data_IF_810272014395
#
_entry.id   IF_810272014395
#
_cell.length_a   1.000
_cell.length_b   1.000
_cell.length_c   1.000
_cell.angle_alpha   90.00
_cell.angle_beta   90.00
_cell.angle_gamma   90.00
#
_symmetry.space_group_name_H-M   'P 1'
#
loop_
_entity.id
_entity.type
_entity.pdbx_description
1 polymer ?
#
# COMPACT_ATOMS: atom_id res chain seq x y z
N UNK A 1 -12.89 18.40 52.36
CA UNK A 1 -13.68 18.46 50.41
C UNK A 1 -12.23 18.96 49.56
N UNK A 2 -11.82 19.78 49.91
CA UNK A 2 -11.17 20.53 48.32
C UNK A 2 -9.74 19.68 48.38
N UNK A 3 -9.41 19.25 49.30
CA UNK A 3 -8.07 18.31 49.49
C UNK A 3 -8.15 16.90 48.38
N UNK A 4 -9.52 16.74 48.39
CA UNK A 4 -9.67 15.41 47.82
C UNK A 4 -9.78 15.49 46.40
N UNK A 5 -10.18 16.77 46.24
CA UNK A 5 -11.31 17.10 44.50
C UNK A 5 -9.74 17.26 43.82
N UNK A 6 -8.82 18.09 44.37
CA UNK A 6 -7.57 18.19 43.26
C UNK A 6 -6.36 16.47 43.29
N UNK A 7 -6.68 15.98 44.31
CA UNK A 7 -6.01 14.46 43.78
C UNK A 7 -6.63 14.01 42.87
N UNK A 8 -7.94 13.70 42.96
CA UNK A 8 -8.65 12.98 41.81
C UNK A 8 -8.53 13.73 40.55
N UNK A 9 -8.36 15.25 40.53
CA UNK A 9 -8.04 16.05 39.24
C UNK A 9 -6.44 15.55 39.13
N UNK A 10 -5.61 15.58 39.68
CA UNK A 10 -4.37 15.17 39.07
C UNK A 10 -4.07 13.66 39.18
N UNK A 11 -5.04 12.59 39.25
CA UNK A 11 -4.23 11.24 38.99
C UNK A 11 -5.70 11.50 37.71
N UNK A 12 -6.68 12.07 37.46
CA UNK A 12 -6.88 12.26 36.14
C UNK A 12 -5.93 12.32 35.22
N UNK A 13 -5.54 13.28 35.17
CA UNK A 13 -4.74 13.98 34.12
C UNK A 13 -3.37 13.52 34.27
N UNK A 14 -3.01 12.38 34.88
CA UNK A 14 -1.63 11.70 35.14
C UNK A 14 -2.20 10.19 33.42
N UNK A 15 -3.80 9.86 33.66
CA UNK A 15 -4.26 9.31 32.94
C UNK A 15 -3.93 9.36 31.60
N UNK A 16 -4.23 10.83 30.84
CA UNK A 16 -4.52 11.56 29.65
C UNK A 16 -3.21 11.74 28.77
N UNK A 17 -1.91 11.45 29.89
CA UNK A 17 -0.62 11.68 29.04
C UNK A 17 0.26 10.29 28.74
N UNK A 18 -0.41 9.10 28.91
CA UNK A 18 0.32 8.12 28.01
C UNK A 18 -0.38 7.65 26.56
N UNK A 19 -0.57 8.40 25.84
CA UNK A 19 -0.78 7.67 24.50
C UNK A 19 -0.11 6.77 23.89
N UNK A 20 -0.70 5.61 23.88
CA UNK A 20 0.02 4.34 23.09
C UNK A 20 0.24 4.24 22.13
N UNK A 21 1.25 4.06 21.35
CA UNK A 21 1.77 3.43 19.91
C UNK A 21 0.55 2.67 19.07
N UNK A 22 0.20 3.22 18.27
CA UNK A 22 -1.09 2.19 17.42
C UNK A 22 -0.72 2.00 16.41
N UNK A 23 -1.15 0.69 15.77
CA UNK A 23 -1.03 0.59 13.98
C UNK A 23 -2.45 0.59 13.82
N UNK A 24 -2.86 1.02 12.82
CA UNK A 24 -3.98 0.82 11.83
C UNK A 24 -3.73 0.27 10.69
N UNK A 25 -4.66 -0.44 10.65
CA UNK A 25 -4.64 -1.12 8.72
C UNK A 25 -5.57 -0.57 8.33
N UNK A 26 -5.34 0.01 7.26
CA UNK A 26 -6.57 0.26 6.15
C UNK A 26 -6.21 -0.37 4.63
N UNK A 27 -7.33 -0.63 4.03
CA UNK A 27 -6.90 -1.30 2.88
C UNK A 27 -7.72 -0.29 2.01
N UNK A 28 -7.06 0.65 1.25
CA UNK A 28 -7.84 1.60 0.03
C UNK A 28 -8.03 0.35 -0.86
N UNK A 29 -9.35 0.86 -1.39
CA UNK A 29 -9.79 -0.10 -2.34
C UNK A 29 -10.81 1.41 -3.30
N UNK A 30 -10.47 2.78 -3.31
CA UNK A 30 -10.75 3.58 -3.79
C UNK A 30 -9.99 4.63 -4.09
N UNK A 31 -10.10 5.46 -4.93
CA UNK A 31 -9.45 6.70 -4.96
C UNK A 31 -9.94 8.08 -5.40
N UNK A 32 -9.81 8.88 -4.98
CA UNK A 32 -10.57 10.31 -5.72
C UNK A 32 -9.29 11.00 -6.01
N UNK A 33 -9.04 11.35 -7.68
CA UNK A 33 -8.31 11.95 -8.38
C UNK A 33 -8.81 13.74 -9.01
N UNK A 34 -7.99 14.56 -8.61
CA UNK A 34 -7.73 15.85 -9.68
C UNK A 34 -7.16 16.07 -10.57
N UNK A 35 -7.61 16.71 -11.68
CA UNK A 35 -7.14 16.77 -12.64
C UNK A 35 -7.47 18.00 -14.04
N UNK A 36 -6.83 17.82 -14.92
CA UNK A 36 -7.77 18.63 -15.91
C UNK A 36 -7.69 17.57 -17.47
N UNK A 37 -8.46 17.69 -18.50
CA UNK A 37 -8.68 17.35 -20.10
C UNK A 37 -8.62 18.48 -20.35
N UNK A 38 -7.84 18.88 -21.43
CA UNK A 38 -7.74 19.97 -22.42
C UNK A 38 -7.87 21.52 -21.17
N UNK A 39 -7.14 21.81 -20.35
CA UNK A 39 -7.26 22.69 -19.47
C UNK A 39 -8.49 22.69 -18.79
N UNK A 40 -9.18 21.55 -19.10
CA UNK A 40 -10.74 22.14 -18.17
C UNK A 40 -10.57 20.80 -16.83
N UNK A 41 -11.07 21.32 -15.60
CA UNK A 41 -11.10 20.65 -14.38
C UNK A 41 -11.62 19.37 -14.28
N UNK A 42 -11.31 18.23 -14.18
CA UNK A 42 -12.12 17.24 -13.86
C UNK A 42 -11.63 16.54 -12.27
N UNK A 43 -12.87 16.10 -11.85
CA UNK A 43 -12.27 14.96 -10.63
C UNK A 43 -12.68 13.36 -11.63
N UNK A 44 -12.20 12.71 -10.74
CA UNK A 44 -12.35 11.15 -11.26
C UNK A 44 -12.01 10.53 -9.95
N UNK A 45 -13.39 9.37 -10.08
CA UNK A 45 -13.41 8.41 -8.40
C UNK A 45 -12.84 7.29 -9.10
N UNK A 46 -12.40 6.17 -8.74
CA UNK A 46 -12.24 5.36 -8.95
C UNK A 46 -11.81 4.31 -7.84
N UNK A 47 -12.50 3.20 -8.23
CA UNK A 47 -12.84 1.54 -7.34
C UNK A 47 -11.76 0.95 -7.71
N UNK A 48 -11.42 0.16 -7.11
CA UNK A 48 -10.83 -1.13 -7.39
C UNK A 48 -12.14 -2.26 -7.99
N UNK A 49 -11.66 -3.42 -8.89
CA UNK A 49 -13.22 -3.68 -9.18
C UNK A 49 -12.56 -5.25 -9.76
N UNK A 50 -11.85 -5.84 -8.76
CA UNK A 50 -11.16 -7.58 -8.97
C UNK A 50 -9.77 -7.57 -9.71
N UNK A 51 -8.50 -8.47 -9.51
CA UNK A 51 -7.48 -8.85 -10.36
C UNK A 51 -8.08 -9.11 -11.63
N UNK A 52 -6.97 -8.98 -12.48
CA UNK A 52 -6.90 -9.81 -13.83
C UNK A 52 -6.11 -10.84 -13.56
N UNK A 53 -6.94 -11.83 -13.86
CA UNK A 53 -6.26 -13.24 -13.45
C UNK A 53 -6.28 -13.87 -12.29
N UNK A 54 -4.29 -13.51 -12.28
CA UNK A 54 -3.54 -14.21 -10.89
C UNK A 54 -2.57 -12.85 -10.76
N UNK A 55 -2.55 -11.66 -11.19
CA UNK A 55 -1.76 -10.57 -11.08
C UNK A 55 -2.56 -9.52 -10.65
N UNK A 56 -2.57 -8.86 -9.07
CA UNK A 56 -2.56 -7.82 -8.39
C UNK A 56 -2.42 -6.46 -8.41
N UNK A 57 -0.70 -6.36 -9.32
CA UNK A 57 -0.27 -5.61 -10.76
C UNK A 57 -0.82 -5.29 -11.54
N UNK A 58 -2.28 -6.07 -11.72
CA UNK A 58 -2.98 -5.83 -13.02
C UNK A 58 -4.61 -6.05 -12.32
N UNK A 59 -5.26 -4.52 -12.73
CA UNK A 59 -6.21 -5.37 -11.90
C UNK A 59 -7.63 -4.24 -12.45
N UNK A 60 -8.76 -4.61 -12.57
CA UNK A 60 -10.02 -3.77 -12.90
C UNK A 60 -10.09 -2.90 -12.16
N UNK A 61 -10.36 -1.57 -12.84
CA UNK A 61 -11.36 0.04 -12.04
C UNK A 61 -12.39 -0.17 -12.56
N UNK A 62 -13.44 0.32 -11.98
CA UNK A 62 -14.90 1.15 -12.09
C UNK A 62 -14.83 2.69 -11.77
N UNK A 63 -15.74 3.39 -12.22
CA UNK A 63 -15.92 4.57 -11.34
C UNK A 63 -16.62 5.60 -12.20
N UNK A 64 -16.03 6.72 -12.29
CA UNK A 64 -16.38 7.71 -12.71
C UNK A 64 -15.56 9.33 -13.05
N UNK A 65 -15.84 10.22 -14.05
CA UNK A 65 -14.84 11.38 -13.98
C UNK A 65 -16.26 12.69 -14.25
N UNK A 66 -16.18 13.63 -13.64
CA UNK A 66 -16.87 14.83 -14.23
C UNK A 66 -16.34 15.98 -14.33
N UNK A 67 -16.51 17.10 -15.28
CA UNK A 67 -16.02 18.12 -15.63
C UNK A 67 -16.35 19.09 -14.57
N UNK A 68 -15.83 19.98 -13.64
CA UNK A 68 -15.77 20.50 -12.61
C UNK A 68 -17.21 21.22 -13.01
N UNK A 69 -17.53 22.23 -14.25
CA UNK A 69 -18.49 23.09 -14.59
C UNK A 69 -19.81 22.41 -14.55
N UNK A 70 -19.87 21.57 -15.42
CA UNK A 70 -21.70 20.24 -15.17
C UNK A 70 -21.52 19.05 -13.89
N UNK A 71 -21.31 19.11 -13.40
CA UNK A 71 -20.83 18.00 -12.25
C UNK A 71 -21.51 16.52 -12.87
N UNK A 72 -21.82 16.25 -14.04
CA UNK A 72 -22.71 15.40 -14.81
C UNK A 72 -21.51 14.05 -14.69
N UNK A 73 -21.80 12.97 -13.67
CA UNK A 73 -21.09 11.80 -13.67
C UNK A 73 -20.89 11.06 -14.69
N UNK A 74 -19.34 11.10 -15.64
CA UNK A 74 -19.72 10.29 -17.16
C UNK A 74 -19.09 8.83 -16.27
N UNK A 75 -19.44 7.59 -16.60
CA UNK A 75 -18.84 6.25 -16.13
C UNK A 75 -17.69 5.96 -16.54
N UNK A 76 -17.34 4.85 -15.98
CA UNK A 76 -15.46 4.24 -16.57
C UNK A 76 -15.64 3.33 -15.60
N UNK A 77 -14.88 2.50 -16.92
CA UNK A 77 -14.81 0.59 -16.42
C UNK A 77 -12.93 0.63 -17.16
N UNK A 78 -11.80 0.20 -16.68
CA UNK A 78 -10.80 0.52 -17.09
C UNK A 78 -9.59 -0.76 -16.06
N UNK A 79 -8.78 -0.71 -16.74
CA UNK A 79 -7.74 -1.53 -15.77
C UNK A 79 -6.40 -0.48 -15.54
N UNK A 80 -5.77 -0.90 -14.10
CA UNK A 80 -4.69 -0.71 -13.63
C UNK A 80 -3.77 -1.59 -14.18
N UNK A 81 -2.38 -0.93 -14.84
CA UNK A 81 -0.91 -2.07 -15.12
C UNK A 81 0.08 -1.48 -14.84
N UNK A 82 0.32 -1.83 -13.74
CA UNK A 82 2.04 -1.28 -12.91
C UNK A 82 2.37 0.10 -13.53
N UNK A 83 1.62 1.42 -12.80
CA UNK A 83 1.66 2.35 -12.69
C UNK A 83 1.21 3.06 -14.13
N UNK A 84 0.41 2.19 -15.33
CA UNK A 84 -0.25 3.00 -16.55
C UNK A 84 -1.79 2.26 -15.98
N UNK A 85 -2.73 3.57 -16.26
CA UNK A 85 -4.16 3.31 -16.37
C UNK A 85 -4.61 3.66 -17.50
N UNK A 86 -5.64 2.15 -17.63
CA UNK A 86 -6.86 2.85 -19.20
C UNK A 86 -8.20 3.21 -18.71
N UNK A 87 -8.80 3.94 -19.21
CA UNK A 87 -10.22 4.31 -18.66
C UNK A 87 -10.74 4.46 -19.71
N UNK A 88 -11.69 3.72 -20.09
CA UNK A 88 -12.97 3.19 -21.27
C UNK A 88 -14.73 4.15 -20.42
N UNK A 89 -15.18 5.04 -21.65
CA UNK A 89 -16.55 5.09 -21.46
C UNK A 89 -17.11 4.62 -22.57
N UNK A 90 -17.95 3.93 -22.41
CA UNK A 90 -18.44 3.08 -23.46
C UNK A 90 -20.30 3.88 -23.88
N UNK A 91 -20.03 5.06 -23.13
CA UNK A 91 -21.54 5.78 -23.54
C UNK A 91 -22.92 4.79 -23.00
N UNK A 92 -24.04 5.23 -23.43
CA UNK A 92 -25.36 4.18 -23.13
C UNK A 92 -25.06 2.84 -23.14
N UNK A 93 -23.83 1.95 -23.39
CA UNK A 93 -23.70 0.56 -24.02
C UNK A 93 -22.93 0.16 -22.40
N UNK A 94 -22.05 1.50 -21.60
CA UNK A 94 -21.45 1.27 -20.37
C UNK A 94 -21.39 -0.32 -19.91
N UNK A 95 -22.69 -0.70 -19.35
CA UNK A 95 -22.95 -2.02 -18.26
C UNK A 95 -22.73 -3.30 -19.48
N UNK A 96 -23.37 -3.67 -20.39
CA UNK A 96 -23.37 -4.21 -21.18
C UNK A 96 -21.87 -4.18 -22.10
N UNK A 97 -21.16 -3.55 -22.62
CA UNK A 97 -19.49 -3.20 -22.96
C UNK A 97 -18.74 -3.65 -21.66
N UNK A 98 -19.06 -3.13 -20.48
CA UNK A 98 -18.24 -3.57 -19.22
C UNK A 98 -17.81 -4.77 -18.80
N UNK A 99 -19.33 -5.40 -19.21
CA UNK A 99 -19.26 -6.62 -18.88
C UNK A 99 -18.37 -7.78 -20.20
N UNK A 100 -18.42 -7.48 -21.44
CA UNK A 100 -18.09 -7.78 -22.81
C UNK A 100 -16.12 -7.47 -22.90
N UNK A 101 -16.26 -6.42 -22.14
CA UNK A 101 -14.72 -6.00 -21.83
C UNK A 101 -13.76 -7.04 -21.06
N UNK A 102 -14.19 -7.09 -19.88
CA UNK A 102 -13.68 -8.28 -18.79
C UNK A 102 -13.84 -9.50 -19.36
N UNK A 103 -14.54 -10.10 -20.12
CA UNK A 103 -14.49 -11.34 -20.44
C UNK A 103 -13.68 -11.42 -21.50
N UNK A 104 -13.00 -10.28 -22.60
CA UNK A 104 -12.21 -10.30 -23.25
C UNK A 104 -10.57 -9.85 -22.86
N UNK A 105 -10.50 -9.92 -21.32
CA UNK A 105 -9.49 -9.09 -20.94
C UNK A 105 -8.72 -10.73 -19.90
N UNK A 106 -7.56 -10.82 -20.47
CA UNK A 106 -6.29 -11.69 -19.95
C UNK A 106 -5.38 -11.01 -19.82
N UNK A 107 -4.11 -11.35 -18.65
CA UNK A 107 -3.14 -11.09 -18.41
C UNK A 107 -2.21 -10.35 -19.60
N UNK A 108 -2.17 -11.44 -20.54
CA UNK A 108 -1.47 -10.61 -21.72
C UNK A 108 -2.18 -9.69 -22.94
N UNK A 109 -3.20 -9.59 -22.52
CA UNK A 109 -4.03 -8.43 -23.57
C UNK A 109 -3.85 -7.08 -22.44
N UNK A 110 -3.60 -7.14 -21.53
CA UNK A 110 -3.74 -5.73 -20.43
C UNK A 110 -3.03 -4.29 -21.52
N UNK A 111 -2.11 -4.49 -22.04
CA UNK A 111 -1.31 -3.72 -23.09
C UNK A 111 -2.61 -3.32 -24.34
N UNK A 112 -3.05 -4.26 -24.56
CA UNK A 112 -3.50 -4.40 -25.82
C UNK A 112 -5.59 -3.52 -25.33
N UNK A 113 -5.55 -3.13 -24.29
CA UNK A 113 -6.70 -2.40 -23.56
C UNK A 113 -7.65 -1.58 -24.47
N UNK A 114 -6.88 -0.75 -25.05
CA UNK A 114 -7.80 -0.02 -25.92
C UNK A 114 -7.75 -0.28 -27.01
N UNK A 115 -7.17 -1.29 -27.91
CA UNK A 115 -7.88 -1.91 -29.08
C UNK A 115 -9.22 -2.76 -28.59
N UNK A 116 -9.52 -3.52 -26.94
CA UNK A 116 -9.79 -4.21 -26.76
C UNK A 116 -11.27 -3.36 -27.01
N UNK A 117 -10.94 -2.02 -26.49
CA UNK A 117 -12.25 -1.36 -26.00
C UNK A 117 -12.73 -0.58 -27.39
N UNK A 118 -11.98 -0.43 -28.24
CA UNK A 118 -12.19 0.08 -29.73
C UNK A 118 -13.10 -0.70 -30.40
N UNK A 119 -12.88 -2.39 -30.06
CA UNK A 119 -13.63 -3.08 -31.20
C UNK A 119 -15.58 -3.20 -29.90
N UNK A 120 -15.15 -2.42 -29.02
CA UNK A 120 -16.55 -2.21 -27.92
C UNK A 120 -16.93 -1.01 -27.83
N UNK A 121 -16.44 -0.12 -29.20
CA UNK A 121 -17.06 1.35 -29.21
C UNK A 121 -16.98 2.13 -28.29
N UNK A 122 -15.94 1.93 -27.57
CA UNK A 122 -15.68 3.41 -26.64
C UNK A 122 -15.53 4.43 -26.87
N UNK A 123 -16.51 5.44 -26.80
CA UNK A 123 -16.76 6.63 -26.85
C UNK A 123 -15.66 7.76 -26.19
N UNK A 124 -15.04 7.58 -25.33
CA UNK A 124 -14.07 8.25 -24.75
C UNK A 124 -13.05 7.18 -24.26
N UNK A 125 -11.74 7.85 -24.16
CA UNK A 125 -10.17 6.46 -23.59
C UNK A 125 -9.63 7.71 -23.10
N UNK A 126 -9.46 7.24 -21.42
CA UNK A 126 -8.37 8.03 -20.78
C UNK A 126 -6.96 7.10 -20.50
N UNK A 127 -5.84 7.45 -21.15
CA UNK A 127 -4.74 7.06 -20.36
C UNK A 127 -3.62 7.68 -19.74
N UNK A 128 -3.23 7.43 -18.24
CA UNK A 128 -2.04 8.26 -17.71
C UNK A 128 -1.38 7.20 -17.78
N UNK A 129 -0.11 7.55 -17.32
CA UNK A 129 1.25 6.89 -16.94
C UNK A 129 2.06 7.35 -15.67
N UNK A 130 2.73 6.30 -14.92
CA UNK A 130 3.35 7.45 -13.79
C UNK A 130 4.98 7.26 -13.85
N UNK A 131 5.34 7.37 -15.13
CA UNK A 131 6.53 7.20 -15.93
C UNK A 131 7.83 8.62 -15.09
N UNK A 132 6.72 9.46 -14.77
CA UNK A 132 7.99 10.01 -14.17
C UNK A 132 7.79 10.91 -12.73
N UNK A 133 8.26 9.94 -11.93
CA UNK A 133 8.68 10.06 -10.57
C UNK A 133 8.74 11.68 -9.92
N UNK A 134 7.70 11.70 -8.89
CA UNK A 134 7.73 13.25 -8.12
C UNK A 134 6.68 14.33 -8.92
N UNK A 135 6.20 14.03 -10.12
CA UNK A 135 5.34 15.07 -10.43
C UNK A 135 4.19 14.86 -10.96
N UNK A 136 3.09 15.59 -11.45
CA UNK A 136 1.97 15.01 -11.63
C UNK A 136 2.20 14.19 -12.82
N UNK A 137 1.14 13.42 -13.15
CA UNK A 137 0.98 12.04 -13.75
C UNK A 137 -0.17 12.46 -15.11
N UNK A 138 0.64 12.75 -16.19
CA UNK A 138 -0.01 12.99 -17.56
C UNK A 138 -0.67 11.77 -18.32
N UNK A 139 -1.47 12.32 -19.40
CA UNK A 139 -1.90 11.43 -20.17
C UNK A 139 -2.34 11.87 -21.11
N UNK A 140 -2.99 11.23 -22.46
CA UNK A 140 -4.35 11.40 -23.45
C UNK A 140 -6.01 11.55 -23.21
N UNK A 141 -6.51 12.33 -23.07
CA UNK A 141 -7.68 11.82 -23.80
C UNK A 141 -8.35 11.91 -25.37
N UNK A 142 -8.66 10.42 -25.48
CA UNK A 142 -9.63 10.40 -26.84
C UNK A 142 -10.86 10.53 -26.75
N UNK A 143 -11.53 11.30 -27.92
CA UNK A 143 -12.60 11.10 -27.99
C UNK A 143 -13.13 11.18 -29.75
N UNK A 144 -13.47 10.27 -30.68
CA UNK A 144 -13.73 10.28 -31.72
C UNK A 144 -11.93 10.10 -32.32
N UNK A 145 -12.04 11.43 -33.52
CA UNK A 145 -10.34 11.20 -34.26
C UNK A 145 -9.94 12.38 -33.37
N UNK A 146 -10.03 12.61 -32.00
CA UNK A 146 -9.50 14.11 -31.60
C UNK A 146 -8.49 13.41 -30.15
N UNK A 147 -7.39 13.79 -30.17
CA UNK A 147 -6.72 13.70 -29.01
C UNK A 147 -6.10 14.84 -28.21
N UNK A 148 -6.66 14.81 -27.00
CA UNK A 148 -6.42 15.76 -26.02
C UNK A 148 -5.12 15.25 -24.69
N UNK A 149 -4.80 16.43 -24.51
CA UNK A 149 -3.58 16.21 -23.38
C UNK A 149 -4.50 15.77 -22.15
N UNK A 150 -4.57 15.23 -21.45
CA UNK A 150 -5.51 14.90 -19.85
C UNK A 150 -3.98 15.26 -18.99
N UNK A 151 -4.24 15.32 -17.30
CA UNK A 151 -3.10 14.94 -16.36
C UNK A 151 -4.16 15.23 -14.90
N UNK A 152 -3.20 14.54 -14.29
CA UNK A 152 -4.32 14.11 -12.97
C UNK A 152 -2.65 14.88 -11.82
N UNK A 153 -3.44 15.84 -10.87
CA UNK A 153 -2.42 16.34 -9.96
C UNK A 153 -2.36 15.26 -8.43
N UNK A 154 -1.82 14.35 -9.18
CA UNK A 154 -1.01 13.19 -8.20
C UNK A 154 0.27 12.95 -8.53
N UNK A 155 1.11 12.63 -7.50
CA UNK A 155 2.36 11.58 -8.01
C UNK A 155 2.07 10.19 -8.00
N UNK A 156 0.78 9.89 -7.40
CA UNK A 156 0.50 8.09 -7.06
C UNK A 156 -1.43 8.06 -7.72
N UNK A 157 -1.34 7.38 -9.08
CA UNK A 157 -2.36 6.44 -9.13
C UNK A 157 -2.93 5.35 -8.67
N UNK A 158 -1.84 4.38 -7.71
CA UNK A 158 -2.48 3.55 -7.17
C UNK A 158 -3.87 3.49 -6.76
N UNK A 159 -4.94 2.40 -7.46
CA UNK A 159 -5.88 2.60 -6.48
C UNK A 159 -6.22 1.59 -5.42
N UNK A 160 -5.57 0.48 -5.10
CA UNK A 160 -5.85 -0.61 -4.62
C UNK A 160 -4.04 -0.65 -3.82
N UNK A 161 -4.25 -0.04 -2.06
CA UNK A 161 -2.88 0.03 -1.43
C UNK A 161 -3.29 -0.61 0.00
N UNK A 162 -2.49 -1.05 0.32
CA UNK A 162 -2.21 -1.51 1.89
C UNK A 162 -1.22 -0.66 2.50
N UNK A 163 -2.19 0.17 3.39
CA UNK A 163 -2.06 1.61 4.11
C UNK A 163 -2.00 1.32 5.45
N UNK A 164 -0.81 1.49 6.48
CA UNK A 164 -0.58 0.73 7.51
C UNK A 164 -0.08 2.39 8.54
N UNK A 165 -1.14 3.17 9.07
CA UNK A 165 -1.01 4.27 9.75
C UNK A 165 -0.59 4.21 11.15
N UNK A 166 0.66 4.60 11.73
CA UNK A 166 1.00 4.36 12.72
C UNK A 166 0.62 5.61 13.39
N UNK A 167 -0.16 5.71 14.62
CA UNK A 167 -0.31 6.77 15.69
C UNK A 167 0.47 6.60 16.70
N UNK A 168 1.19 7.98 17.13
CA UNK A 168 2.39 7.71 18.24
C UNK A 168 1.70 8.94 18.98
N UNK A 169 2.53 9.07 19.82
CA UNK A 169 2.57 10.77 21.12
C UNK A 169 2.01 11.72 20.63
N UNK A 170 1.12 12.51 20.79
CA UNK A 170 0.35 13.85 20.87
C UNK A 170 -0.10 13.71 19.45
N UNK A 171 -0.82 12.16 19.54
CA UNK A 171 -1.69 12.13 18.07
C UNK A 171 -1.20 11.82 16.44
N UNK A 172 0.11 12.37 16.65
CA UNK A 172 1.24 12.30 15.40
C UNK A 172 0.64 11.21 14.34
N UNK A 173 -0.11 11.40 13.12
CA UNK A 173 -0.23 10.16 12.27
C UNK A 173 1.25 9.87 11.20
N UNK A 174 1.38 8.79 10.98
CA UNK A 174 2.44 8.26 10.20
C UNK A 174 1.96 7.43 9.23
N UNK A 175 1.83 7.26 8.11
CA UNK A 175 2.02 6.50 7.30
C UNK A 175 2.60 6.15 6.49
N UNK A 176 3.08 4.66 6.90
CA UNK A 176 4.28 3.96 6.58
C UNK A 176 4.50 3.55 5.57
N UNK A 177 3.30 3.72 4.61
CA UNK A 177 3.34 2.82 2.96
C UNK A 177 4.28 3.95 2.17
N UNK A 178 4.89 5.19 3.09
CA UNK A 178 5.93 6.37 2.40
C UNK A 178 7.13 5.48 2.60
N UNK A 179 7.28 4.95 3.05
CA UNK A 179 8.76 4.28 3.64
C UNK A 179 9.30 3.13 3.48
N UNK A 180 7.91 2.08 3.97
CA UNK A 180 8.23 0.23 4.07
C UNK A 180 7.22 0.01 2.92
N UNK A 181 7.46 -1.28 2.88
CA UNK A 181 6.73 -2.44 1.32
C UNK A 181 5.36 -1.68 1.51
N UNK A 182 5.16 -1.51 0.18
CA UNK A 182 3.98 -1.56 0.23
C UNK A 182 2.91 -2.66 -0.03
N UNK A 183 3.34 -4.35 0.40
CA UNK A 183 2.55 -5.44 0.34
C UNK A 183 2.38 -5.28 1.94
N UNK A 184 2.09 -4.50 2.25
CA UNK A 184 2.07 -4.52 3.73
C UNK A 184 1.05 -5.77 4.83
N UNK A 185 0.83 -6.38 5.54
CA UNK A 185 1.11 -7.52 6.03
C UNK A 185 1.70 -6.98 7.93
N UNK A 186 1.60 -5.55 7.90
CA UNK A 186 2.38 -5.09 9.65
C UNK A 186 1.28 -5.50 10.33
N UNK A 187 2.32 -5.92 11.83
CA UNK A 187 1.32 -5.89 13.26
C UNK A 187 2.32 -5.31 14.17
N UNK A 188 1.77 -4.16 15.11
CA UNK A 188 2.76 -3.51 16.15
C UNK A 188 2.94 -4.80 16.85
N UNK A 189 4.19 -4.84 17.36
CA UNK A 189 4.74 -6.10 18.23
C UNK A 189 5.00 -4.99 19.51
N UNK A 190 5.92 -4.27 19.02
CA UNK A 190 6.02 -3.38 20.77
C UNK A 190 6.85 -2.46 20.28
N UNK A 191 6.61 -0.75 20.85
CA UNK A 191 7.75 0.31 21.07
C UNK A 191 8.66 0.15 22.01
N UNK A 192 9.57 1.17 21.89
CA UNK A 192 10.66 1.62 23.08
C UNK A 192 11.07 2.77 22.67
N UNK A 193 11.49 3.66 23.76
CA UNK A 193 12.01 5.13 23.83
C UNK A 193 13.22 5.05 24.39
N UNK A 194 14.40 5.42 24.30
CA UNK A 194 15.44 5.57 25.08
C UNK A 194 16.56 7.27 24.71
N UNK A 195 17.73 7.16 25.21
CA UNK A 195 18.26 8.37 25.05
C UNK A 195 18.49 8.50 23.58
N UNK A 196 18.89 7.42 22.68
CA UNK A 196 18.95 7.70 21.03
C UNK A 196 18.12 7.52 20.41
N UNK A 197 16.62 7.40 20.72
CA UNK A 197 15.71 7.50 19.65
C UNK A 197 14.19 7.29 20.29
N UNK A 198 13.23 6.79 19.45
CA UNK A 198 12.36 5.92 19.29
C UNK A 198 12.06 4.87 18.53
N UNK A 199 11.70 3.83 18.91
CA UNK A 199 11.55 2.47 17.61
C UNK A 199 10.53 1.86 17.89
N UNK A 200 10.12 1.09 16.94
CA UNK A 200 8.83 0.63 16.54
C UNK A 200 9.12 -0.54 15.65
N UNK A 201 8.61 -1.79 16.99
CA UNK A 201 8.97 -3.23 16.13
C UNK A 201 7.93 -3.83 15.24
N UNK A 202 7.96 -4.15 14.17
CA UNK A 202 6.89 -4.53 13.40
C UNK A 202 6.97 -5.74 12.93
N UNK A 203 5.83 -6.93 13.60
CA UNK A 203 6.12 -8.29 12.64
C UNK A 203 5.35 -8.18 11.52
N UNK A 204 5.88 -8.76 10.37
CA UNK A 204 4.87 -8.96 9.08
C UNK A 204 4.78 -10.37 8.35
N UNK A 205 3.59 -10.29 7.96
CA UNK A 205 3.38 -11.81 6.74
C UNK A 205 2.26 -10.68 5.75
N UNK A 206 3.20 -11.05 4.81
CA UNK A 206 3.10 -10.53 3.56
C UNK A 206 3.61 -11.37 2.10
N UNK A 207 2.87 -11.20 1.24
CA UNK A 207 2.94 -12.12 -0.28
C UNK A 207 4.65 -11.23 -0.63
N UNK A 208 5.05 -12.72 -1.14
CA UNK A 208 6.26 -12.35 -1.57
C UNK A 208 6.46 -11.49 -3.23
N UNK A 209 4.91 -11.78 -3.93
CA UNK A 209 4.94 -11.24 -5.21
C UNK A 209 3.16 -11.12 -5.15
N UNK A 210 3.16 -9.76 -5.71
CA UNK A 210 1.86 -9.71 -6.16
C UNK A 210 0.79 -10.80 -7.80
N UNK A 211 2.16 -10.94 -8.10
CA UNK A 211 2.03 -11.77 -9.37
C UNK A 211 1.95 -13.16 -8.90
N UNK A 212 0.56 -13.73 -8.55
CA UNK A 212 0.23 -14.96 -8.01
C UNK A 212 0.85 -16.31 -8.53
N UNK A 213 0.71 -15.94 -10.08
CA UNK A 213 1.36 -17.22 -11.19
C UNK A 213 3.25 -16.84 -11.62
N UNK A 214 3.47 -16.07 -10.46
CA UNK A 214 4.88 -16.30 -10.70
C UNK A 214 6.03 -16.81 -9.61
N UNK A 215 6.88 -17.04 -9.30
CA UNK A 215 8.03 -17.58 -8.31
C UNK A 215 7.53 -16.93 -7.53
N UNK A 216 7.42 -17.53 -6.41
CA UNK A 216 7.15 -17.44 -4.89
C UNK A 216 5.53 -16.94 -4.73
N UNK A 217 4.75 -16.91 -5.93
CA UNK A 217 3.52 -16.53 -6.04
C UNK A 217 2.36 -16.69 -5.10
N UNK A 218 2.71 -18.19 -4.66
CA UNK A 218 1.63 -19.12 -4.21
C UNK A 218 2.32 -19.66 -2.95
N UNK A 219 3.67 -19.11 -2.41
CA UNK A 219 3.97 -19.16 -1.13
C UNK A 219 4.21 -18.99 -0.13
N UNK A 220 3.79 -19.52 1.04
CA UNK A 220 3.55 -18.86 2.67
C UNK A 220 3.80 -17.46 2.56
N UNK A 221 4.33 -16.66 1.47
CA UNK A 221 4.78 -15.39 1.82
C UNK A 221 6.34 -15.06 2.42
N UNK A 222 6.46 -13.88 2.72
CA UNK A 222 7.23 -12.98 3.30
C UNK A 222 7.17 -13.30 4.77
N UNK A 223 8.26 -13.27 6.03
CA UNK A 223 7.83 -13.37 7.04
C UNK A 223 9.24 -12.81 8.14
N UNK A 224 8.59 -12.08 8.56
CA UNK A 224 9.52 -11.33 10.19
C UNK A 224 9.18 -10.29 10.85
N UNK A 225 10.46 -9.42 11.13
CA UNK A 225 10.81 -7.85 11.84
C UNK A 225 11.17 -6.82 11.06
N UNK A 226 10.13 -5.94 11.33
CA UNK A 226 10.88 -4.45 10.96
C UNK A 226 11.10 -3.65 11.68
N UNK A 227 12.15 -3.14 12.47
CA UNK A 227 12.26 -1.85 13.26
C UNK A 227 12.47 -0.33 12.75
N UNK A 228 11.28 0.16 12.81
CA UNK A 228 11.07 1.42 12.39
C UNK A 228 12.00 2.52 13.61
N UNK A 229 12.46 3.04 13.08
CA UNK A 229 13.32 4.66 14.11
C UNK A 229 12.62 5.53 13.50
N UNK A 230 12.83 6.26 14.54
CA UNK A 230 12.58 7.74 14.81
C UNK A 230 13.36 8.72 15.44
N UNK A 231 13.38 10.25 15.70
CA UNK A 231 13.50 10.65 16.60
C UNK A 231 13.21 10.92 17.96
N UNK A 232 13.40 11.77 18.78
CA UNK A 232 12.75 11.81 20.07
C UNK A 232 11.03 12.11 19.87
N UNK A 233 11.08 13.15 18.74
CA UNK A 233 10.02 13.87 18.57
C UNK A 233 9.37 13.06 17.67
N UNK A 234 9.40 11.96 16.98
CA UNK A 234 9.13 10.92 16.47
C UNK A 234 8.90 11.57 14.92
N UNK A 235 10.15 11.96 14.67
CA UNK A 235 10.30 11.96 13.12
C UNK A 235 11.32 10.76 12.27
N UNK A 236 10.54 10.34 11.22
CA UNK A 236 11.08 9.14 10.84
C UNK A 236 12.68 9.14 10.51
N UNK A 237 13.10 8.38 10.74
CA UNK A 237 15.06 8.49 10.00
C UNK A 237 14.94 6.77 9.38
N UNK A 238 14.65 6.03 9.52
CA UNK A 238 15.16 5.16 8.78
C UNK A 238 14.21 3.52 9.31
N UNK A 239 14.45 2.68 8.65
CA UNK A 239 13.65 1.00 8.93
C UNK A 239 15.04 0.13 8.70
N UNK A 240 14.98 -1.03 9.48
CA UNK A 240 15.67 -2.68 9.08
C UNK A 240 14.61 -3.36 9.12
N UNK A 241 14.66 -4.35 8.38
CA UNK A 241 13.75 -5.83 7.38
C UNK A 241 14.84 -6.85 8.24
N UNK A 242 14.61 -7.82 8.78
CA UNK A 242 14.98 -8.99 9.29
C UNK A 242 13.65 -10.18 8.78
N UNK A 243 13.89 -10.80 7.22
CA UNK A 243 13.17 -12.19 6.98
C UNK A 243 13.98 -13.21 8.33
N UNK A 244 12.41 -13.62 8.52
CA UNK A 244 12.57 -15.20 9.49
C UNK A 244 11.99 -16.45 8.45
N UNK A 245 11.57 -15.76 7.58
CA UNK A 245 11.12 -16.88 6.11
C UNK A 245 10.86 -16.25 4.70
N UNK A 246 11.12 -16.77 3.73
CA UNK A 246 11.20 -15.95 2.85
C UNK A 246 11.38 -16.94 1.71
N UNK A 247 10.32 -16.74 0.22
CA UNK A 247 10.73 -17.83 -0.92
C UNK A 247 11.75 -16.76 -1.66
N UNK A 248 11.43 -15.66 -1.72
CA UNK A 248 12.56 -14.91 -2.15
C UNK A 248 14.28 -15.03 -2.46
N UNK A 249 14.22 -15.20 -0.82
CA UNK A 249 15.76 -15.59 -0.28
C UNK A 249 16.28 -17.12 0.08
N UNK A 250 15.28 -17.63 0.01
CA UNK A 250 15.29 -19.13 -0.05
C UNK A 250 15.77 -19.47 1.44
N UNK A 251 15.11 -18.40 2.63
CA UNK A 251 15.10 -18.61 4.01
C UNK A 251 13.65 -19.88 3.90
N UNK A 252 13.74 -20.97 4.29
CA UNK A 252 13.06 -21.94 4.52
C UNK A 252 13.13 -22.73 6.04
N UNK A 253 12.54 -23.36 6.72
CA UNK A 253 12.76 -23.76 8.20
C UNK A 253 13.35 -23.18 9.34
N UNK A 254 13.08 -22.29 9.29
CA UNK A 254 13.65 -21.24 10.45
C UNK A 254 13.32 -21.98 12.01
N UNK A 255 14.33 -22.17 12.63
CA UNK A 255 13.80 -22.68 14.27
C UNK A 255 13.56 -21.35 15.03
N UNK A 256 12.62 -21.52 15.59
CA UNK A 256 12.00 -20.37 16.76
C UNK A 256 12.62 -21.24 17.95
N UNK A 257 13.32 -20.40 19.19
CA UNK A 257 13.33 -20.36 20.17
C UNK A 257 12.79 -19.50 21.08
N UNK A 258 11.60 -19.30 21.76
CA UNK A 258 11.09 -18.47 23.03
C UNK A 258 11.81 -18.57 24.27
N UNK A 259 12.58 -17.67 25.01
CA UNK A 259 13.69 -17.83 26.16
C UNK A 259 12.08 -17.24 26.68
N UNK A 260 11.97 -18.46 27.90
CA UNK A 260 10.94 -18.00 28.89
C UNK A 260 11.50 -16.63 29.43
N UNK A 261 10.58 -15.82 29.95
CA UNK A 261 10.55 -14.75 30.61
C UNK A 261 11.51 -13.28 30.64
N UNK A 262 12.04 -13.37 29.05
CA UNK A 262 12.26 -12.17 28.79
C UNK A 262 12.11 -11.47 27.60
N UNK A 263 10.94 -12.08 27.05
CA UNK A 263 9.93 -11.79 25.66
C UNK A 263 11.39 -11.46 24.85
N UNK A 264 12.31 -12.24 24.27
CA UNK A 264 12.59 -12.27 23.54
C UNK A 264 13.07 -13.86 22.97
N UNK A 265 12.84 -13.54 21.34
CA UNK A 265 12.92 -14.45 20.68
C UNK A 265 14.23 -14.46 19.46
N UNK A 266 14.54 -16.01 19.34
CA UNK A 266 15.58 -16.45 18.73
C UNK A 266 14.77 -17.15 17.69
N UNK A 267 15.47 -16.57 16.38
CA UNK A 267 15.20 -17.48 15.37
C UNK A 267 16.82 -17.96 14.68
N UNK A 268 16.68 -19.11 14.32
CA UNK A 268 18.09 -19.84 13.80
C UNK A 268 17.40 -20.09 11.99
N UNK A 269 18.50 -18.85 11.58
CA UNK A 269 18.26 -18.93 9.64
C UNK A 269 19.58 -19.87 9.45
N UNK A 270 18.76 -21.05 8.70
CA UNK A 270 19.75 -21.85 8.02
C UNK A 270 20.65 -20.94 6.83
N UNK A 271 21.53 -21.56 6.46
CA UNK A 271 22.53 -21.35 5.17
C UNK A 271 21.53 -21.11 4.27
N UNK A 272 21.73 -20.00 3.43
CA UNK A 272 21.12 -20.28 1.86
C UNK A 272 21.82 -20.25 0.65
N UNK A 273 21.99 -19.85 0.05
CA UNK A 273 22.29 -20.13 -1.52
C UNK A 273 23.37 -18.52 -1.39
N UNK A 274 22.72 -17.93 -1.15
CA UNK A 274 23.19 -16.50 -0.82
C UNK A 274 23.55 -15.95 0.72
N UNK A 275 23.75 -16.67 1.38
CA UNK A 275 23.64 -16.32 3.09
C UNK A 275 24.66 -17.24 3.74
N UNK A 276 25.44 -17.04 4.74
CA UNK A 276 25.66 -18.02 5.35
C UNK A 276 24.47 -18.11 6.86
N UNK A 277 24.75 -19.29 7.36
CA UNK A 277 23.49 -19.30 9.15
C UNK A 277 24.03 -18.23 9.39
N UNK A 278 22.57 -17.81 10.25
CA UNK A 278 22.71 -16.71 10.95
C UNK A 278 21.67 -16.58 11.99
N UNK A 279 21.83 -16.62 12.98
CA UNK A 279 20.34 -15.91 14.30
C UNK A 279 20.35 -14.63 14.47
N UNK A 280 18.83 -14.61 14.20
CA UNK A 280 18.16 -13.30 14.76
C UNK A 280 17.55 -13.24 16.24
N UNK A 281 18.15 -12.03 17.19
CA UNK A 281 17.37 -12.34 18.23
C UNK A 281 16.59 -11.04 18.37
N UNK A 282 15.10 -10.96 18.66
CA UNK A 282 14.35 -10.14 18.82
C UNK A 282 14.01 -10.05 20.20
N UNK A 283 14.31 -8.81 20.52
CA UNK A 283 13.79 -8.35 21.91
C UNK A 283 12.47 -7.05 21.85
N UNK A 284 11.97 -7.69 22.33
CA UNK A 284 10.54 -6.98 22.44
C UNK A 284 10.20 -6.33 23.37
N UNK A 285 11.29 -6.29 24.17
CA UNK A 285 10.78 -5.18 25.25
C UNK A 285 11.51 -3.89 24.53
N UNK A 286 12.96 -4.09 24.46
CA UNK A 286 13.54 -2.62 23.87
C UNK A 286 13.30 -2.57 21.76
N UNK A 287 12.34 -2.87 21.44
CA UNK A 287 11.86 -2.92 20.43
C UNK A 287 12.90 -3.28 19.14
N UNK A 288 14.03 -3.94 19.20
CA UNK A 288 14.97 -4.22 18.46
C UNK A 288 15.29 -5.86 18.10
N UNK A 289 16.09 -5.96 16.78
CA UNK A 289 16.25 -7.18 16.21
C UNK A 289 17.56 -6.76 16.11
N UNK A 290 18.62 -7.87 16.63
CA UNK A 290 20.23 -8.17 16.20
C UNK A 290 19.99 -9.82 15.46
N UNK A 291 21.45 -9.40 14.68
CA UNK A 291 21.76 -10.20 13.48
C UNK A 291 23.02 -11.04 13.84
N UNK A 292 23.72 -12.09 14.20
CA UNK A 292 24.86 -12.40 14.41
C UNK A 292 25.20 -13.73 13.82
N UNK A 293 26.11 -13.71 13.34
CA UNK A 293 26.42 -15.44 12.52
C UNK A 293 26.37 -16.45 13.65
#
# INVERSE_FOLDING_TARGET
MKKILSLLFSLGLTFCLCQKVELKKVIDSSQIFKGEIAGNPIILQLDFDGIIDCDQYQHFVKGWYYYDKYKKKIPLTGVYNLGELFLFNFGDQQKSSTKGFKEKMSRDLVEKSDSIAKTLKAKEILTFSDKQSGKDVSGNFLMGNKSLSARLFTKDIRIYRYNNYLTVPNNKKINTYDFINKLGGNKLVSYASDKSGNRVLLYFEELSNFNFCGMCGASDGEKGYRVLYFTKDWDYKNFKEYLTESCLENIYDTTSTKIKDSKVLKFNIKKTSNTPSYTLTVDVRNASVTKSR
#
